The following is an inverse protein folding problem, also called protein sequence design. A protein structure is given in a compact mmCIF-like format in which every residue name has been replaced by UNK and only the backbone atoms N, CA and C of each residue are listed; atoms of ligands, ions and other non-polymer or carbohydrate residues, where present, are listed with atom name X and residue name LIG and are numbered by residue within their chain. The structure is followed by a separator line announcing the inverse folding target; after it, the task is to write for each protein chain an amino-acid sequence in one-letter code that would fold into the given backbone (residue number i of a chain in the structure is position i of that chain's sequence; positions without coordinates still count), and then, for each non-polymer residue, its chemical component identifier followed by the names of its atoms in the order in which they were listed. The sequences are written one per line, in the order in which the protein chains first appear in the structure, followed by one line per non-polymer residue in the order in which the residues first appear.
data_IF_525025684460
#
_entry.id   IF_525025684460
#
_cell.length_a   1.000
_cell.length_b   1.000
_cell.length_c   1.000
_cell.angle_alpha   90.00
_cell.angle_beta   90.00
_cell.angle_gamma   90.00
#
_symmetry.space_group_name_H-M   'P 1'
#
loop_
_entity.id
_entity.type
_entity.pdbx_description
1 polymer ?
#
# COMPACT_ATOMS: atom_id res chain seq x y z
N UNK A 1 -3.92 -1.65 0.18
CA UNK A 1 -4.57 -0.73 1.29
C UNK A 1 -3.41 0.30 2.47
N UNK A 2 -1.65 -0.74 2.21
CA UNK A 2 -0.97 -0.37 2.06
C UNK A 2 -1.06 0.22 4.09
N UNK A 3 -2.37 -0.33 4.81
CA UNK A 3 -2.24 -0.54 6.19
C UNK A 3 -3.58 0.80 6.71
N UNK A 4 -3.68 0.58 5.58
CA UNK A 4 -4.84 1.75 5.87
C UNK A 4 -6.81 1.31 6.02
N UNK A 5 -6.63 -0.51 5.80
CA UNK A 5 -7.05 -0.83 6.73
C UNK A 5 -6.83 -2.97 7.22
N UNK A 6 -7.44 -2.94 8.33
CA UNK A 6 -7.22 -4.54 8.65
C UNK A 6 -8.85 -4.95 9.18
N UNK A 7 -8.86 -6.68 8.79
CA UNK A 7 -9.69 -7.10 8.86
C UNK A 7 -9.38 -8.34 9.85
N UNK A 8 -10.27 -8.51 10.77
CA UNK A 8 -10.30 -10.12 11.76
C UNK A 8 -11.61 -10.92 11.47
N UNK A 9 -11.24 -12.00 11.20
CA UNK A 9 -12.62 -12.83 10.93
C UNK A 9 -13.34 -12.20 9.87
N UNK A 10 -13.41 -11.70 8.66
CA UNK A 10 -14.38 -11.13 8.04
C UNK A 10 -14.86 -9.32 8.81
N UNK A 11 -14.18 -9.28 9.59
CA UNK A 11 -14.82 -8.24 10.18
C UNK A 11 -13.82 -6.30 10.27
N UNK A 12 -13.87 -5.72 10.07
CA UNK A 12 -13.36 -4.38 9.89
C UNK A 12 -12.90 -4.63 11.10
N UNK A 13 -11.12 -3.89 11.50
CA UNK A 13 -10.96 -3.96 12.72
C UNK A 13 -9.89 -2.38 13.20
N UNK A 14 -9.86 -1.71 11.84
CA UNK A 14 -9.01 -0.99 11.68
C UNK A 14 -9.52 -0.40 10.43
N UNK A 15 -9.42 1.11 10.53
CA UNK A 15 -9.81 2.00 8.93
C UNK A 15 -9.20 3.06 9.75
N UNK A 16 -8.20 3.96 8.46
CA UNK A 16 -8.10 5.08 8.88
C UNK A 16 -7.68 5.71 7.34
N UNK A 17 -9.04 6.91 7.32
CA UNK A 17 -9.28 7.60 5.88
C UNK A 17 -8.33 8.89 5.89
N UNK A 18 -8.41 8.85 4.72
CA UNK A 18 -7.54 10.59 4.25
C UNK A 18 -8.13 11.59 4.45
N UNK A 19 -7.62 12.60 5.12
CA UNK A 19 -8.03 14.28 5.16
C UNK A 19 -8.86 14.57 3.94
N UNK A 20 -9.78 15.20 4.64
CA UNK A 20 -10.68 15.32 3.18
C UNK A 20 -10.42 16.66 2.71
N UNK A 21 -9.75 17.64 3.09
CA UNK A 21 -9.47 18.79 2.29
C UNK A 21 -7.65 18.41 1.39
N UNK A 22 -7.15 17.17 1.90
CA UNK A 22 -6.12 17.30 1.16
C UNK A 22 -6.58 16.06 -0.23
N UNK A 23 -7.46 15.19 0.30
CA UNK A 23 -8.12 14.40 -0.63
C UNK A 23 -8.65 15.48 -1.61
N UNK A 24 -10.08 16.57 -1.44
CA UNK A 24 -10.15 17.65 -2.65
C UNK A 24 -9.00 18.33 -3.13
N UNK A 25 -7.82 18.77 -2.50
CA UNK A 25 -6.65 18.96 -3.30
C UNK A 25 -6.17 17.88 -4.70
N UNK A 26 -5.79 16.78 -4.07
CA UNK A 26 -5.27 15.85 -5.25
C UNK A 26 -6.37 15.56 -5.75
N UNK A 27 -7.50 15.63 -5.71
CA UNK A 27 -8.82 15.43 -6.93
C UNK A 27 -8.16 16.76 -8.01
N UNK A 28 -8.80 18.04 -7.14
CA UNK A 28 -8.33 19.41 -7.80
C UNK A 28 -7.20 18.79 -8.80
N UNK A 29 -6.06 18.97 -8.56
CA UNK A 29 -4.78 18.84 -9.22
C UNK A 29 -5.19 17.73 -10.71
N UNK A 30 -5.50 15.98 -9.64
CA UNK A 30 -5.36 15.49 -10.71
C UNK A 30 -6.70 15.71 -12.25
N UNK A 31 -7.50 16.53 -11.93
CA UNK A 31 -8.49 17.04 -12.89
C UNK A 31 -7.88 18.21 -13.32
N UNK A 32 -7.32 19.33 -12.90
CA UNK A 32 -6.74 20.42 -13.93
C UNK A 32 -5.90 19.90 -14.80
N UNK A 33 -4.83 18.62 -14.71
CA UNK A 33 -3.92 18.32 -15.69
C UNK A 33 -3.84 17.62 -16.24
N UNK A 34 -5.26 16.49 -16.34
CA UNK A 34 -5.93 15.34 -16.38
C UNK A 34 -5.41 13.97 -16.68
N UNK A 35 -4.80 13.97 -15.12
CA UNK A 35 -4.18 12.58 -14.76
C UNK A 35 -4.72 11.47 -14.66
N UNK A 36 -4.26 10.55 -14.68
CA UNK A 36 -4.96 9.62 -14.47
C UNK A 36 -5.23 8.87 -13.06
N UNK A 37 -5.81 8.43 -12.67
CA UNK A 37 -5.95 8.28 -10.94
C UNK A 37 -6.92 7.30 -10.40
N UNK A 38 -6.08 6.92 -9.29
CA UNK A 38 -7.82 5.52 -8.85
C UNK A 38 -7.74 5.78 -7.26
N UNK A 39 -9.04 5.97 -6.88
CA UNK A 39 -9.54 6.15 -5.16
C UNK A 39 -9.89 4.72 -4.52
N UNK A 40 -9.11 3.90 -3.70
CA UNK A 40 -9.25 3.20 -2.59
C UNK A 40 -10.11 3.62 -1.84
N UNK A 41 -11.75 3.38 -1.45
CA UNK A 41 -12.41 3.13 -0.29
C UNK A 41 -12.83 1.97 0.62
N UNK A 42 -13.32 2.02 1.26
CA UNK A 42 -13.62 0.52 2.46
C UNK A 42 -13.57 -0.85 2.13
N UNK A 43 -14.35 -0.79 0.65
CA UNK A 43 -14.85 -1.73 -0.30
C UNK A 43 -14.89 -1.70 -1.68
N UNK A 44 -14.97 -0.63 -2.48
CA UNK A 44 -15.66 -0.04 -3.53
C UNK A 44 -14.27 1.12 -3.53
N UNK A 45 -14.61 1.33 -5.28
CA UNK A 45 -13.09 2.28 -5.84
C UNK A 45 -13.77 3.21 -6.76
N UNK A 46 -13.08 3.80 -7.07
CA UNK A 46 -13.42 5.44 -8.18
C UNK A 46 -12.15 5.44 -8.69
N UNK A 47 -12.27 6.31 -9.89
CA UNK A 47 -11.14 6.75 -10.65
C UNK A 47 -11.33 7.65 -12.10
N UNK A 48 -10.32 8.07 -12.73
CA UNK A 48 -10.34 8.27 -14.42
C UNK A 48 -9.11 7.70 -14.98
N UNK A 49 -9.17 7.17 -16.10
CA UNK A 49 -8.79 6.58 -16.93
C UNK A 49 -7.98 5.82 -16.25
N UNK A 50 -8.78 4.95 -15.53
CA UNK A 50 -8.35 3.65 -14.76
C UNK A 50 -7.38 3.14 -15.66
N UNK A 51 -7.56 2.46 -16.71
CA UNK A 51 -6.86 1.43 -17.61
C UNK A 51 -5.20 1.87 -17.77
N UNK A 52 -5.01 3.10 -17.16
CA UNK A 52 -3.59 3.68 -17.35
C UNK A 52 -2.78 3.05 -16.52
N UNK A 53 -3.59 2.60 -14.90
CA UNK A 53 -2.90 2.18 -13.75
C UNK A 53 -2.48 0.60 -14.13
N UNK A 54 -1.39 0.83 -13.65
CA UNK A 54 -0.28 -0.54 -13.96
C UNK A 54 -0.83 -1.87 -13.60
N UNK A 55 -1.77 -1.92 -12.12
CA UNK A 55 -2.34 -3.05 -11.49
C UNK A 55 -3.67 -2.92 -11.14
N UNK A 56 -4.32 -1.96 -11.82
CA UNK A 56 -5.95 -1.97 -11.53
C UNK A 56 -6.69 -3.57 -11.67
N UNK A 57 -6.20 -3.73 -12.85
CA UNK A 57 -6.90 -4.98 -13.23
C UNK A 57 -6.44 -6.36 -12.37
N UNK A 58 -5.74 -6.14 -11.42
CA UNK A 58 -5.41 -7.05 -10.55
C UNK A 58 -6.23 -6.82 -8.99
N UNK A 59 -6.73 -5.44 -8.93
CA UNK A 59 -7.28 -4.68 -8.06
C UNK A 59 -8.38 -5.68 -7.27
N UNK A 60 -9.28 -6.12 -7.88
CA UNK A 60 -10.57 -7.39 -7.73
C UNK A 60 -10.67 -8.19 -8.29
N UNK A 61 -9.31 -9.61 -8.41
CA UNK A 61 -9.69 -10.35 -9.05
C UNK A 61 -11.01 -11.45 -9.41
N UNK A 62 -11.70 -11.12 -7.89
CA UNK A 62 -13.06 -11.59 -7.45
C UNK A 62 -14.37 -10.99 -8.01
N UNK A 63 -14.08 -9.81 -8.30
CA UNK A 63 -14.96 -8.57 -8.71
C UNK A 63 -16.17 -8.54 -7.68
N UNK A 64 -16.04 -8.58 -6.42
CA UNK A 64 -16.55 -8.05 -5.31
C UNK A 64 -16.36 -6.99 -5.52
N UNK A 65 -15.77 -6.02 -5.54
CA UNK A 65 -15.63 -4.52 -5.38
C UNK A 65 -16.66 -3.62 -6.33
N UNK A 66 -17.18 -2.77 -6.25
CA UNK A 66 -17.89 -1.73 -7.20
C UNK A 66 -17.65 -0.50 -7.26
N UNK A 67 -17.48 0.25 -8.97
CA UNK A 67 -17.03 1.55 -9.54
C UNK A 67 -18.01 2.17 -8.89
N UNK A 68 -17.53 3.41 -7.93
CA UNK A 68 -19.03 4.36 -7.60
C UNK A 68 -17.90 5.58 -8.18
N UNK A 69 -19.53 6.60 -8.42
CA UNK A 69 -18.64 8.23 -8.52
C UNK A 69 -17.95 8.70 -7.43
N UNK A 70 -16.83 9.55 -7.74
CA UNK A 70 -16.40 10.28 -6.94
C UNK A 70 -17.11 10.70 -5.71
N UNK A 71 -18.66 11.12 -6.24
CA UNK A 71 -19.39 12.06 -5.41
C UNK A 71 -19.87 11.13 -4.11
N UNK A 72 -20.21 9.18 -4.59
CA UNK A 72 -20.59 8.13 -3.71
C UNK A 72 -19.60 7.47 -2.52
N UNK A 73 -18.33 8.09 -2.80
CA UNK A 73 -16.90 7.98 -1.97
C UNK A 73 -16.80 8.77 -0.42
N UNK A 74 -17.52 7.80 0.35
CA UNK A 74 -17.36 8.53 1.87
C UNK A 74 -16.43 8.74 2.59
N UNK A 75 -15.36 7.87 2.22
CA UNK A 75 -14.34 7.30 3.27
C UNK A 75 -13.14 7.03 2.38
N UNK A 76 -12.61 7.57 1.75
CA UNK A 76 -11.50 7.52 1.10
C UNK A 76 -10.54 7.11 2.10
N UNK A 77 -9.47 6.27 1.43
CA UNK A 77 -8.39 5.04 2.29
C UNK A 77 -7.48 5.79 1.80
N UNK A 78 -7.29 5.67 -0.09
CA UNK A 78 -5.75 5.90 -0.30
C UNK A 78 -5.93 6.33 -1.96
N UNK A 79 -5.12 7.08 -2.30
CA UNK A 79 -5.14 7.50 -3.98
C UNK A 79 -3.97 7.03 -4.71
N UNK A 80 -4.22 6.66 -5.76
CA UNK A 80 -2.59 6.64 -6.56
C UNK A 80 -2.98 7.29 -8.36
N UNK A 81 -2.00 7.97 -7.83
CA UNK A 81 -1.68 8.97 -9.21
C UNK A 81 -1.01 8.35 -10.14
N UNK A 82 -1.21 7.91 -11.53
CA UNK A 82 -0.22 7.95 -12.36
C UNK A 82 -0.01 8.62 -13.21
N UNK A 83 1.95 9.18 -13.24
CA UNK A 83 2.49 10.06 -13.39
C UNK A 83 3.18 9.79 -14.70
N UNK A 84 2.81 8.67 -15.69
CA UNK A 84 3.39 8.34 -16.98
C UNK A 84 3.34 9.77 -17.89
N UNK A 85 4.23 10.17 -18.48
CA UNK A 85 4.17 11.43 -19.45
C UNK A 85 3.76 12.63 -18.99
N UNK A 86 3.96 12.73 -17.65
CA UNK A 86 3.64 14.22 -16.38
C UNK A 86 4.67 13.74 -15.39
N UNK A 87 5.78 13.26 -15.62
CA UNK A 87 6.54 13.17 -14.73
C UNK A 87 7.69 14.39 -13.73
N UNK A 88 7.30 15.43 -14.18
CA UNK A 88 8.04 17.09 -14.65
C UNK A 88 6.91 17.45 -13.24
N UNK A 89 5.71 16.90 -12.91
CA UNK A 89 4.42 17.65 -12.21
C UNK A 89 4.92 16.98 -10.36
N UNK A 90 5.72 15.67 -10.38
CA UNK A 90 5.42 14.73 -9.78
C UNK A 90 6.49 15.74 -8.35
N UNK A 91 7.01 16.24 -8.05
CA UNK A 91 7.90 17.21 -6.72
C UNK A 91 7.01 18.14 -6.89
N UNK A 92 6.25 18.88 -7.33
CA UNK A 92 4.91 19.61 -7.03
C UNK A 92 3.86 19.25 -6.58
N UNK A 93 3.53 18.24 -6.72
CA UNK A 93 2.45 17.65 -5.70
C UNK A 93 2.93 17.11 -4.51
N UNK A 94 4.08 16.66 -4.44
CA UNK A 94 4.76 15.72 -3.20
C UNK A 94 5.22 17.02 -2.64
N UNK A 95 5.76 17.79 -2.64
CA UNK A 95 5.83 19.09 -1.96
C UNK A 95 4.71 19.67 -1.41
N UNK A 96 3.77 19.89 -2.16
CA UNK A 96 1.92 20.26 -2.11
C UNK A 96 1.58 19.62 -0.63
N UNK A 97 1.22 18.25 -0.92
CA UNK A 97 0.79 17.41 -0.09
C UNK A 97 1.71 17.02 1.61
N UNK A 98 3.26 17.15 1.22
CA UNK A 98 3.53 16.69 2.29
C UNK A 98 3.87 18.23 3.44
N UNK A 99 3.96 19.46 3.01
CA UNK A 99 3.47 20.80 3.90
C UNK A 99 2.01 20.54 4.36
N UNK A 100 1.07 20.09 4.41
CA UNK A 100 0.22 19.43 5.09
C UNK A 100 -0.14 19.01 6.24
N UNK A 101 1.38 18.27 6.34
CA UNK A 101 1.15 17.20 7.46
C UNK A 101 -0.05 16.32 7.93
N UNK A 102 -0.74 16.11 6.74
CA UNK A 102 -2.03 15.51 6.92
C UNK A 102 -2.24 13.89 5.83
N UNK A 103 -1.29 13.87 4.98
CA UNK A 103 -1.01 12.65 4.38
C UNK A 103 0.41 11.91 3.94
N UNK A 104 0.35 10.13 4.02
CA UNK A 104 1.74 10.00 3.31
C UNK A 104 1.45 10.19 1.99
N UNK A 105 2.50 10.62 1.46
CA UNK A 105 2.81 10.49 -0.12
C UNK A 105 4.16 10.10 -0.87
N UNK A 106 4.31 9.12 -1.51
CA UNK A 106 5.46 8.76 -1.97
C UNK A 106 5.13 8.23 -4.10
N UNK A 107 6.34 8.35 -4.27
CA UNK A 107 6.35 8.33 -5.88
C UNK A 107 7.18 7.03 -5.99
N UNK A 108 6.23 5.83 -6.39
CA UNK A 108 7.05 4.42 -7.26
C UNK A 108 7.37 5.27 -8.82
N UNK A 109 8.88 5.28 -9.09
CA UNK A 109 9.35 5.32 -9.99
C UNK A 109 9.24 4.48 -11.63
N UNK A 110 8.96 3.24 -10.67
CA UNK A 110 9.21 2.12 -11.51
C UNK A 110 7.82 1.46 -12.08
N UNK A 111 6.61 2.07 -11.20
CA UNK A 111 5.29 2.30 -11.51
C UNK A 111 4.85 3.30 -12.22
N UNK A 112 5.78 4.97 -12.11
CA UNK A 112 5.26 5.79 -12.54
C UNK A 112 4.43 6.14 -11.55
N UNK A 113 3.81 5.69 -10.37
CA UNK A 113 2.71 6.55 -9.65
C UNK A 113 2.87 7.42 -8.43
N UNK A 114 2.54 8.16 -7.93
CA UNK A 114 2.32 8.64 -6.97
C UNK A 114 1.26 7.93 -5.68
N UNK A 115 1.43 7.29 -4.70
CA UNK A 115 0.84 6.52 -3.57
C UNK A 115 0.61 7.90 -2.61
N UNK A 116 -0.87 8.19 -2.45
CA UNK A 116 -1.29 8.85 -1.02
C UNK A 116 -1.89 8.07 -0.01
N UNK A 117 -1.93 8.42 1.12
CA UNK A 117 -2.48 7.63 2.09
C UNK A 117 -2.16 8.06 3.21
N UNK A 118 -3.48 7.89 4.50
CA UNK A 118 -2.97 9.11 5.48
C UNK A 118 -1.99 9.35 6.18
N UNK A 119 -2.18 10.21 7.05
CA UNK A 119 -0.41 10.44 7.19
C UNK A 119 0.51 9.60 7.91
N UNK A 120 0.02 8.61 9.22
CA UNK A 120 0.93 7.94 10.29
C UNK A 120 0.52 6.21 9.75
N UNK A 121 -0.33 6.20 8.48
CA UNK A 121 -0.76 5.22 8.47
C UNK A 121 0.00 4.46 6.93
N UNK A 122 0.84 3.27 7.56
CA UNK A 122 1.56 2.32 6.54
C UNK A 122 1.40 1.22 7.13
N UNK A 123 2.18 -0.30 6.58
CA UNK A 123 1.41 -1.48 7.26
C UNK A 123 2.13 -1.91 8.51
N UNK A 124 3.33 -0.97 8.37
CA UNK A 124 4.38 -1.21 9.81
C UNK A 124 3.30 -0.85 11.48
N UNK A 125 2.84 0.55 11.32
CA UNK A 125 2.38 0.87 12.04
C UNK A 125 0.68 0.43 12.38
N UNK A 126 -0.11 -0.15 11.45
CA UNK A 126 -1.33 -0.78 11.59
C UNK A 126 -1.00 -2.14 12.35
N UNK A 127 0.22 -2.77 11.75
CA UNK A 127 0.81 -4.04 12.34
C UNK A 127 1.27 -4.04 14.19
N UNK A 128 1.68 -2.63 14.53
CA UNK A 128 1.64 -2.61 15.78
C UNK A 128 0.74 -2.62 16.17
N UNK A 129 0.05 -1.06 15.98
CA UNK A 129 -1.24 -1.45 17.03
C UNK A 129 -2.66 -2.95 17.10
N UNK A 130 -1.89 -3.47 16.19
CA UNK A 130 -3.16 -5.02 16.06
C UNK A 130 -2.45 -5.96 16.70
N UNK A 131 -1.27 -5.83 16.51
CA UNK A 131 -0.52 -7.28 17.32
C UNK A 131 0.50 -7.08 18.23
N UNK A 132 0.65 -5.84 18.30
CA UNK A 132 2.20 -5.56 18.95
C UNK A 132 3.59 -5.73 18.67
N UNK A 133 4.67 -5.39 19.17
CA UNK A 133 5.69 -5.32 18.66
C UNK A 133 6.55 -6.60 18.26
N UNK A 134 5.88 -7.23 18.96
CA UNK A 134 6.67 -9.10 18.53
C UNK A 134 6.36 -9.75 17.40
N UNK A 135 6.44 -9.10 16.15
CA UNK A 135 5.72 -9.66 14.85
C UNK A 135 6.94 -9.97 14.20
N UNK A 136 6.77 -11.50 13.03
CA UNK A 136 7.10 -11.80 12.01
C UNK A 136 6.38 -11.17 10.85
N UNK A 137 7.70 -10.78 9.60
CA UNK A 137 7.01 -10.27 8.47
C UNK A 137 7.53 -10.39 7.48
N UNK A 138 6.47 -10.71 6.10
CA UNK A 138 6.98 -10.96 4.95
C UNK A 138 6.77 -10.09 3.57
N UNK A 139 7.67 -10.01 3.43
CA UNK A 139 7.49 -9.08 2.33
C UNK A 139 8.30 -9.37 0.72
N UNK A 140 8.32 -8.45 -0.38
CA UNK A 140 8.75 -8.22 -1.68
C UNK A 140 9.03 -7.18 -2.09
N UNK A 141 8.87 -5.83 -1.54
CA UNK A 141 8.56 -4.49 -2.38
C UNK A 141 9.22 -3.45 -1.69
N UNK A 142 9.04 -2.55 -1.95
CA UNK A 142 9.81 -1.20 -0.78
C UNK A 142 8.68 -0.66 -0.36
N UNK A 143 7.54 -1.04 -0.30
CA UNK A 143 6.85 -0.86 0.35
C UNK A 143 6.21 -1.57 1.90
N UNK A 144 7.59 -2.60 1.96
CA UNK A 144 7.49 -3.45 3.31
C UNK A 144 8.79 -3.05 3.65
N UNK A 145 9.39 -1.71 3.42
CA UNK A 145 10.84 -1.58 4.18
C UNK A 145 10.56 -1.38 5.75
N UNK A 146 9.75 -0.36 6.16
CA UNK A 146 9.61 0.04 7.07
C UNK A 146 8.95 -0.80 8.02
N UNK A 147 8.07 -2.18 7.52
CA UNK A 147 7.65 -3.13 7.54
C UNK A 147 8.47 -4.21 8.81
N UNK A 148 9.38 -4.44 8.02
CA UNK A 148 10.74 -4.80 8.22
C UNK A 148 11.54 -4.30 9.17
N UNK A 149 11.56 -2.78 9.22
CA UNK A 149 12.69 -2.54 10.54
C UNK A 149 11.65 -2.59 11.74
N UNK A 150 10.52 -2.66 11.96
CA UNK A 150 9.68 -2.79 12.97
C UNK A 150 9.87 -4.43 13.44
N UNK A 151 9.70 -5.21 12.44
CA UNK A 151 9.56 -7.00 12.64
C UNK A 151 10.71 -7.49 13.92
N UNK A 152 10.48 -8.30 14.37
CA UNK A 152 11.03 -8.96 15.23
C UNK A 152 12.23 -9.88 14.36
N UNK A 153 11.03 -10.39 13.21
CA UNK A 153 12.22 -11.19 12.37
C UNK A 153 11.54 -10.80 11.21
N UNK A 154 12.42 -10.66 9.74
CA UNK A 154 11.64 -10.34 8.34
C UNK A 154 12.44 -11.22 7.74
N UNK A 155 11.25 -11.89 6.50
CA UNK A 155 11.72 -12.46 5.08
C UNK A 155 11.46 -11.94 4.10
N UNK A 156 12.39 -11.96 3.49
CA UNK A 156 12.22 -11.23 1.40
C UNK A 156 11.91 -12.42 0.70
N UNK A 157 10.54 -12.37 0.62
CA UNK A 157 9.95 -12.72 -0.47
C UNK A 157 10.59 -12.16 -2.01
N UNK A 158 11.37 -13.05 -3.07
CA UNK A 158 11.92 -12.69 -4.16
C UNK A 158 13.51 -12.00 -3.91
N UNK A 159 13.82 -11.53 -4.90
CA UNK A 159 15.48 -10.61 -4.93
C UNK A 159 15.58 -8.78 -4.63
N UNK A 160 14.41 -8.12 -4.74
CA UNK A 160 14.24 -6.62 -4.74
C UNK A 160 15.08 -6.29 -3.84
N UNK A 161 16.27 -5.85 -4.42
CA UNK A 161 17.51 -5.35 -3.71
C UNK A 161 17.48 -4.37 -2.40
N UNK A 162 16.52 -2.99 -3.05
CA UNK A 162 15.91 -2.18 -1.79
C UNK A 162 15.64 -2.78 0.10
N UNK A 163 15.23 -4.14 -0.42
CA UNK A 163 14.32 -4.81 0.74
C UNK A 163 15.70 -5.73 1.42
N UNK A 164 16.70 -6.28 0.62
CA UNK A 164 17.31 -7.10 0.94
C UNK A 164 18.41 -6.37 2.22
N UNK A 165 18.64 -5.49 3.05
CA UNK A 165 19.64 -4.72 3.57
C UNK A 165 18.56 -4.96 4.97
N UNK A 166 17.37 -4.93 5.05
CA UNK A 166 16.27 -5.00 5.95
C UNK A 166 15.86 -6.31 6.15
N UNK A 167 16.31 -7.56 5.29
CA UNK A 167 16.16 -8.74 5.58
C UNK A 167 16.78 -9.96 6.43
N UNK A 168 16.24 -10.66 7.67
CA UNK A 168 16.97 -11.55 8.28
C UNK A 168 17.03 -13.12 7.46
N UNK A 169 16.05 -12.89 6.79
CA UNK A 169 16.18 -14.17 5.79
C UNK A 169 15.66 -13.98 4.24
N UNK A 170 15.37 -14.69 3.35
CA UNK A 170 15.06 -14.90 1.84
C UNK A 170 14.79 -16.16 1.24
N UNK A 171 13.50 -15.73 0.48
CA UNK A 171 13.06 -16.71 0.10
C UNK A 171 13.08 -16.40 -1.43
N UNK A 172 14.16 -16.83 -2.90
CA UNK A 172 14.02 -17.00 -3.66
C UNK A 172 13.66 -18.09 -4.38
N UNK A 173 12.24 -17.97 -4.81
CA UNK A 173 11.70 -19.15 -5.23
C UNK A 173 11.20 -18.88 -6.88
N UNK A 174 11.57 -19.53 -8.03
CA UNK A 174 10.96 -19.34 -9.14
C UNK A 174 9.78 -20.05 -9.49
N UNK A 175 9.62 -20.92 -8.96
CA UNK A 175 8.82 -22.40 -9.21
C UNK A 175 7.65 -22.24 -7.94
N UNK A 176 6.46 -22.99 -8.10
CA UNK A 176 5.81 -22.82 -6.94
C UNK A 176 5.54 -22.00 -5.60
N UNK A 177 6.20 -20.72 -5.85
CA UNK A 177 5.95 -19.80 -5.00
C UNK A 177 5.14 -20.17 -4.45
N UNK A 178 3.80 -20.00 -4.36
CA UNK A 178 3.07 -20.40 -3.01
C UNK A 178 3.22 -21.16 -1.78
N UNK A 179 3.86 -22.87 -2.28
CA UNK A 179 4.02 -24.01 -1.27
C UNK A 179 5.47 -23.63 -0.46
N UNK A 180 6.54 -22.62 -1.29
CA UNK A 180 7.68 -22.24 -0.85
C UNK A 180 7.65 -21.19 0.17
N UNK A 181 6.66 -20.27 -0.05
CA UNK A 181 6.16 -19.90 1.16
C UNK A 181 5.71 -20.14 2.47
N UNK A 182 4.80 -20.79 1.88
CA UNK A 182 3.84 -21.97 2.89
C UNK A 182 5.01 -23.02 4.23
N UNK A 183 5.69 -23.15 3.58
CA UNK A 183 6.59 -23.96 4.04
C UNK A 183 7.53 -23.08 5.07
N UNK A 184 8.24 -22.06 4.28
CA UNK A 184 8.99 -21.34 5.11
C UNK A 184 7.98 -20.63 6.30
N UNK A 185 6.72 -20.02 6.03
CA UNK A 185 6.34 -19.38 7.15
C UNK A 185 6.08 -20.66 8.36
N UNK A 186 5.76 -22.11 7.67
CA UNK A 186 6.12 -22.95 9.12
C UNK A 186 7.39 -23.19 9.54
N UNK A 187 8.57 -23.30 8.87
CA UNK A 187 10.08 -23.21 9.51
C UNK A 187 9.85 -22.30 10.53
N UNK A 188 9.98 -20.76 10.20
CA UNK A 188 9.83 -19.64 11.08
C UNK A 188 9.13 -19.53 12.31
N UNK A 189 7.69 -19.92 11.85
CA UNK A 189 6.79 -20.27 13.14
C UNK A 189 7.33 -21.70 14.11
N UNK A 190 7.97 -22.63 13.49
CA UNK A 190 8.72 -22.98 14.39
C UNK A 190 9.70 -22.46 15.39
N UNK A 191 10.75 -21.70 14.46
CA UNK A 191 11.33 -21.08 15.38
C UNK A 191 11.23 -20.30 16.51
N UNK A 192 10.17 -19.55 16.66
CA UNK A 192 9.54 -18.62 17.19
C UNK A 192 8.33 -19.68 18.21
N UNK A 193 8.16 -20.71 18.06
CA UNK A 193 7.17 -21.28 18.75
C UNK A 193 7.87 -21.21 20.23
N UNK A 194 7.02 -20.66 21.65
CA UNK A 194 7.71 -20.42 22.27
C UNK A 194 8.25 -20.07 23.26
N UNK A 195 8.60 -18.63 22.39
CA UNK A 195 9.14 -17.73 22.85
C UNK A 195 8.15 -16.30 23.60
#
# INVERSE_FOLDING_TARGET
LNGGLAYRQGQLVYEDQLDKDVYREVLGFCRHYNLPFFVDDTFDYSGQILEKIPFVANVDPLKKAQYRSLEELTDPIKVVIYMGGHEELVDEIIERIEKTDKAHIRYHAHEKCIYLNPADTHKATTVEELCGENFVAFGNDQNDIELFEKALYAVQIGDFPALQPYADDQLVAKQNQPQAVAAKILQVFAKFRGK
#
